data_IF_546211023561
#
_entry.id   IF_546211023561
#
_cell.length_a   1.000
_cell.length_b   1.000
_cell.length_c   1.000
_cell.angle_alpha   90.00
_cell.angle_beta   90.00
_cell.angle_gamma   90.00
#
_symmetry.space_group_name_H-M   'P 1'
#
loop_
_entity.id
_entity.type
_entity.pdbx_description
1 polymer ?
#
# COMPACT_ATOMS: atom_id res chain seq x y z
N UNK A 1 -13.05 -1.00 5.46
CA UNK A 1 -11.74 -1.79 4.46
C UNK A 1 -12.44 -2.22 3.45
N UNK A 2 -13.86 -3.44 3.46
CA UNK A 2 -14.45 -3.97 2.51
C UNK A 2 -14.61 -3.02 1.88
N UNK A 3 -15.50 -1.99 1.73
CA UNK A 3 -15.97 -1.27 0.59
C UNK A 3 -14.77 -0.48 -0.31
N UNK A 4 -13.65 -0.49 0.19
CA UNK A 4 -12.15 0.11 -0.11
C UNK A 4 -11.73 -0.94 -0.73
N UNK A 5 -11.81 -1.62 -0.50
CA UNK A 5 -10.72 -3.13 -1.57
C UNK A 5 -12.16 -3.43 -2.92
N UNK A 6 -13.56 -3.31 -2.55
CA UNK A 6 -14.31 -3.37 -4.01
C UNK A 6 -14.05 -2.34 -4.79
N UNK A 7 -13.19 -1.18 -5.08
CA UNK A 7 -12.75 -0.59 -5.93
C UNK A 7 -11.42 -0.90 -6.29
N UNK A 8 -10.73 -1.93 -5.81
CA UNK A 8 -9.19 -2.83 -6.10
C UNK A 8 -9.40 -4.39 -6.66
N UNK A 9 -9.98 -4.67 -7.79
CA UNK A 9 -10.35 -5.81 -8.20
C UNK A 9 -8.99 -6.37 -8.50
N UNK A 10 -7.46 -5.86 -8.37
CA UNK A 10 -6.38 -6.35 -8.10
C UNK A 10 -5.52 -6.70 -7.20
N UNK A 11 -6.19 -5.84 -6.23
CA UNK A 11 -5.50 -5.48 -4.47
C UNK A 11 -6.32 -6.54 -3.60
N UNK A 12 -5.39 -6.87 -2.89
CA UNK A 12 -5.71 -7.75 -1.55
C UNK A 12 -5.17 -7.23 -0.31
N UNK A 13 -5.93 -7.54 0.72
CA UNK A 13 -5.27 -7.09 1.88
C UNK A 13 -4.18 -7.58 2.38
N UNK A 14 -3.17 -8.08 2.30
CA UNK A 14 -1.98 -8.96 3.57
C UNK A 14 -1.79 -8.68 5.03
N UNK A 15 -2.41 -9.73 5.36
CA UNK A 15 -1.48 -9.84 7.10
C UNK A 15 -0.09 -9.90 7.23
N UNK A 16 0.56 -10.12 6.42
CA UNK A 16 1.91 -10.55 6.46
C UNK A 16 2.97 -9.92 5.59
N UNK A 17 3.80 -9.15 5.95
CA UNK A 17 4.92 -8.45 4.85
C UNK A 17 5.79 -9.11 5.07
N UNK A 18 6.06 -10.19 5.28
CA UNK A 18 7.62 -11.45 5.42
C UNK A 18 7.87 -11.34 6.89
N UNK A 19 8.87 -11.71 7.29
CA UNK A 19 10.23 -11.39 7.63
C UNK A 19 11.70 -11.20 7.16
N UNK A 20 11.92 -10.07 6.38
CA UNK A 20 12.98 -9.92 5.80
C UNK A 20 13.12 -8.39 5.60
N UNK A 21 13.85 -7.57 4.66
CA UNK A 21 13.98 -6.42 4.44
C UNK A 21 12.58 -5.25 4.36
N UNK A 22 11.50 -5.62 3.41
CA UNK A 22 10.20 -4.92 3.67
C UNK A 22 9.80 -4.72 5.11
N UNK A 23 9.45 -5.90 5.86
CA UNK A 23 8.99 -5.76 7.13
C UNK A 23 9.81 -4.96 8.38
N UNK A 24 10.65 -5.21 7.83
CA UNK A 24 11.61 -3.98 8.64
C UNK A 24 11.56 -2.46 8.62
N UNK A 25 11.92 -2.22 7.01
CA UNK A 25 11.46 -1.06 6.50
C UNK A 25 10.20 -0.45 6.98
N UNK A 26 8.85 -1.33 6.50
CA UNK A 26 7.94 -0.82 7.09
C UNK A 26 7.60 -0.52 8.59
N UNK A 27 7.75 -1.29 9.43
CA UNK A 27 8.36 -1.26 10.90
C UNK A 27 9.05 0.87 11.51
N UNK A 28 9.86 0.19 10.36
CA UNK A 28 10.89 1.98 10.95
C UNK A 28 10.52 2.81 10.36
N UNK A 29 10.16 3.23 9.63
CA UNK A 29 9.33 4.04 8.45
C UNK A 29 8.16 4.58 9.73
N UNK A 30 7.13 3.82 10.09
CA UNK A 30 6.12 4.00 11.40
C UNK A 30 6.38 4.48 12.29
N UNK A 31 7.57 4.04 12.85
CA UNK A 31 7.96 4.52 14.22
C UNK A 31 9.00 5.45 14.19
N UNK A 32 9.42 6.02 13.16
CA UNK A 32 9.93 7.11 12.95
C UNK A 32 8.40 8.37 12.72
N UNK A 33 7.56 7.91 11.79
CA UNK A 33 6.32 8.85 11.88
C UNK A 33 6.12 9.40 13.27
N UNK A 34 5.98 8.39 14.21
CA UNK A 34 5.04 8.07 15.25
C UNK A 34 6.31 8.96 15.92
N UNK A 35 7.65 8.96 16.22
CA UNK A 35 8.51 9.40 16.87
C UNK A 35 8.19 11.18 16.91
N UNK A 36 8.30 11.32 15.57
CA UNK A 36 8.07 12.72 14.96
C UNK A 36 6.86 13.59 14.74
N UNK A 37 5.23 12.74 15.38
CA UNK A 37 4.47 13.01 15.26
C UNK A 37 3.98 13.95 13.93
N UNK A 38 4.63 13.25 12.99
CA UNK A 38 4.47 13.79 11.83
C UNK A 38 2.96 13.46 11.10
N UNK A 39 1.98 14.38 10.73
CA UNK A 39 0.71 14.32 10.33
C UNK A 39 0.45 13.57 9.19
N UNK A 40 1.03 12.17 8.66
CA UNK A 40 0.54 11.91 7.25
C UNK A 40 0.06 10.42 7.68
N UNK A 41 -0.52 9.68 6.48
CA UNK A 41 -1.48 8.60 6.15
C UNK A 41 0.39 7.63 5.79
N UNK A 42 0.30 6.42 6.54
CA UNK A 42 1.59 5.84 5.73
C UNK A 42 0.75 4.13 5.17
N UNK A 43 1.40 4.12 4.28
CA UNK A 43 0.53 2.71 3.74
C UNK A 43 2.04 1.81 3.04
N UNK A 44 1.54 0.54 3.08
CA UNK A 44 3.05 -0.16 2.99
C UNK A 44 1.74 -1.44 1.65
N UNK A 45 2.98 -1.43 0.16
CA UNK A 45 2.04 -2.39 -0.44
C UNK A 45 3.31 -3.45 -1.36
N UNK A 46 2.87 -4.47 -1.25
CA UNK A 46 3.44 -5.35 -2.18
C UNK A 46 2.95 -5.35 -3.77
N UNK A 47 4.49 -5.02 -4.63
CA UNK A 47 3.45 -5.06 -5.91
C UNK A 47 4.60 -6.52 -6.45
N UNK A 48 3.44 -6.94 -7.42
CA UNK A 48 4.28 -8.14 -8.06
C UNK A 48 5.32 -7.70 -9.23
N UNK A 49 6.02 -8.32 -9.72
CA UNK A 49 7.35 -7.91 -10.71
C UNK A 49 5.61 -7.80 -11.81
N UNK A 50 6.32 -6.63 -12.59
CA UNK A 50 5.83 -5.96 -13.63
C UNK A 50 6.09 -6.68 -14.76
N UNK A 51 4.80 -6.79 -15.81
CA UNK A 51 4.73 -7.84 -17.01
C UNK A 51 4.06 -6.57 -17.81
N UNK A 52 4.09 -6.67 -19.07
CA UNK A 52 2.96 -6.08 -20.05
C UNK A 52 1.37 -6.53 -19.85
N UNK A 53 1.10 -7.31 -19.41
CA UNK A 53 0.13 -8.00 -18.94
C UNK A 53 -0.84 -7.99 -17.96
N UNK A 54 0.48 -7.42 -16.69
CA UNK A 54 -0.77 -7.18 -15.31
C UNK A 54 -0.17 -5.41 -14.80
N UNK A 55 0.67 -4.73 -15.87
CA UNK A 55 0.91 -3.56 -15.94
C UNK A 55 -0.50 -2.26 -15.63
N UNK A 56 -1.15 -2.70 -16.86
CA UNK A 56 -2.34 -1.77 -16.69
C UNK A 56 -3.12 -1.88 -15.27
N UNK A 57 -3.20 -3.21 -15.33
CA UNK A 57 -4.42 -3.53 -13.99
C UNK A 57 -3.59 -2.86 -12.57
N UNK A 58 -2.28 -3.35 -12.51
CA UNK A 58 -1.51 -2.68 -11.31
C UNK A 58 -1.87 -0.88 -11.02
N UNK A 59 -1.62 -0.40 -12.16
CA UNK A 59 -1.46 0.84 -12.24
C UNK A 59 -2.85 1.68 -11.61
N UNK A 60 -4.04 0.98 -12.36
CA UNK A 60 -5.59 1.43 -12.30
C UNK A 60 -6.02 1.24 -11.15
N UNK A 61 -5.15 0.09 -10.32
CA UNK A 61 -5.67 0.01 -8.69
C UNK A 61 -4.99 0.95 -8.10
N UNK A 62 -3.24 1.15 -8.22
CA UNK A 62 -2.79 2.39 -7.79
C UNK A 62 -3.30 3.51 -7.65
N UNK A 63 -3.85 3.88 -8.69
CA UNK A 63 -4.36 5.34 -8.92
C UNK A 63 -5.82 5.77 -8.28
N UNK A 64 -6.25 4.74 -8.30
CA UNK A 64 -7.77 4.26 -7.21
C UNK A 64 -7.39 4.60 -5.52
N UNK A 65 -6.26 4.15 -5.21
CA UNK A 65 -5.85 3.88 -4.24
C UNK A 65 -5.09 4.84 -3.66
N UNK A 66 -4.53 5.95 -4.45
CA UNK A 66 -3.72 7.07 -4.35
C UNK A 66 -5.04 8.55 -4.47
N UNK A 67 -6.35 7.90 -4.95
CA UNK A 67 -7.21 9.24 -5.11
C UNK A 67 -7.79 8.97 -3.80
N UNK A 68 -8.31 7.44 -3.30
CA UNK A 68 -8.40 7.28 -1.89
C UNK A 68 -8.27 7.73 -1.07
N UNK A 69 -6.78 7.91 -0.56
CA UNK A 69 -5.90 8.51 0.80
C UNK A 69 -5.59 10.39 0.34
N UNK A 70 -6.00 10.55 -0.56
CA UNK A 70 -6.08 11.94 -0.87
C UNK A 70 -7.51 12.74 -0.14
N UNK A 71 -8.88 11.97 -0.26
CA UNK A 71 -10.09 12.18 -0.02
C UNK A 71 -10.73 12.17 1.69
N UNK A 72 -9.49 12.20 2.15
CA UNK A 72 -9.73 12.53 3.61
C UNK A 72 -9.19 13.48 4.40
#
# INVERSE_FOLDING_TARGET
>A
LSQFLAQLPHTTLSEDAGQFVCEGLYFYVLQHLETCSWPCWGLFVHVPLLTPDNQAAVVADFTTLLHLLQTR
#
